data_IF_415188789774
#
_entry.id   IF_415188789774
#
_cell.length_a   1.000
_cell.length_b   1.000
_cell.length_c   1.000
_cell.angle_alpha   90.00
_cell.angle_beta   90.00
_cell.angle_gamma   90.00
#
_symmetry.space_group_name_H-M   'P 1'
#
loop_
_entity.id
_entity.type
_entity.pdbx_description
1 polymer ?
#
# COMPACT_ATOMS: atom_id res chain seq x y z
N UNK A 1 25.86 8.34 11.70
CA UNK A 1 25.29 7.57 12.75
C UNK A 1 23.87 8.01 12.99
N UNK A 2 22.61 7.25 13.20
CA UNK A 2 21.39 7.66 13.58
C UNK A 2 21.37 7.16 15.58
N UNK A 3 20.74 7.94 15.68
CA UNK A 3 19.90 7.60 17.20
C UNK A 3 19.37 6.46 17.12
N UNK A 4 19.32 5.62 18.00
CA UNK A 4 18.87 4.25 18.27
C UNK A 4 17.59 4.66 18.70
N UNK A 5 16.71 5.81 19.43
CA UNK A 5 15.45 5.45 19.60
C UNK A 5 14.42 5.97 18.17
N UNK A 6 15.13 6.23 16.77
CA UNK A 6 14.69 6.19 15.20
C UNK A 6 15.29 4.71 14.63
N UNK A 7 15.96 4.06 15.16
CA UNK A 7 16.51 2.98 14.45
C UNK A 7 15.75 1.48 14.84
N UNK A 8 15.51 0.23 13.91
CA UNK A 8 14.88 -0.70 13.89
C UNK A 8 15.70 -1.78 14.07
N UNK A 9 15.95 -2.48 14.93
CA UNK A 9 16.51 -4.09 14.77
C UNK A 9 16.16 -4.80 13.70
N UNK A 10 17.33 -5.50 12.62
CA UNK A 10 16.22 -5.55 11.51
C UNK A 10 17.46 -7.19 11.40
N UNK A 11 17.20 -8.28 11.03
CA UNK A 11 17.95 -9.00 10.61
C UNK A 11 19.31 -8.60 9.70
N UNK A 12 20.63 -9.15 10.64
CA UNK A 12 21.93 -8.31 9.86
C UNK A 12 22.56 -9.14 8.72
N UNK A 13 21.57 -10.43 8.61
CA UNK A 13 21.72 -11.76 7.58
C UNK A 13 21.09 -11.51 6.32
N UNK A 14 20.27 -10.62 6.93
CA UNK A 14 18.70 -10.08 5.55
C UNK A 14 19.16 -9.65 4.24
N UNK A 15 19.11 -9.68 3.27
CA UNK A 15 19.42 -8.83 1.99
C UNK A 15 18.51 -7.49 2.27
N UNK A 16 19.73 -6.59 2.42
CA UNK A 16 19.08 -4.62 2.30
C UNK A 16 18.25 -4.33 1.20
N UNK A 17 18.32 -5.02 0.24
CA UNK A 17 17.72 -4.72 -0.87
C UNK A 17 16.05 -4.72 -0.03
N UNK A 18 15.98 -6.19 -0.05
CA UNK A 18 14.64 -6.51 0.38
C UNK A 18 14.07 -6.18 1.36
N UNK A 19 14.49 -5.47 2.17
CA UNK A 19 14.88 -4.90 3.42
C UNK A 19 14.23 -3.56 3.53
N UNK A 20 15.04 -2.84 2.56
CA UNK A 20 14.94 -1.35 2.44
C UNK A 20 13.12 -1.33 2.13
N UNK A 21 12.43 -1.59 1.80
CA UNK A 21 10.73 -1.11 1.11
C UNK A 21 9.87 -1.44 2.32
N UNK A 22 10.57 -2.46 3.36
CA UNK A 22 9.63 -2.16 4.35
C UNK A 22 9.64 -1.51 5.30
N UNK A 23 11.32 -0.63 5.50
CA UNK A 23 10.79 0.63 6.21
C UNK A 23 10.05 1.78 5.75
N UNK A 24 9.74 1.77 5.06
CA UNK A 24 8.56 3.44 4.42
C UNK A 24 7.15 2.49 3.86
N UNK A 25 7.10 1.97 2.79
CA UNK A 25 6.27 0.96 2.09
C UNK A 25 5.20 -0.34 3.05
N UNK A 26 6.26 -0.71 4.18
CA UNK A 26 5.69 -1.63 4.84
C UNK A 26 4.83 -1.47 5.77
N UNK A 27 5.75 -0.07 6.77
CA UNK A 27 5.48 0.47 7.88
C UNK A 27 4.09 1.26 7.49
N UNK A 28 4.21 1.77 6.20
CA UNK A 28 2.60 3.02 5.96
C UNK A 28 1.67 1.90 5.90
N UNK A 29 1.91 0.94 5.09
CA UNK A 29 0.64 -0.18 4.79
C UNK A 29 0.42 -0.90 6.25
N UNK A 30 1.15 -0.98 6.69
CA UNK A 30 0.59 -1.55 8.21
C UNK A 30 -0.15 -0.79 9.20
N UNK A 31 0.30 0.64 9.25
CA UNK A 31 -0.41 1.37 9.94
C UNK A 31 -1.84 1.84 9.09
N UNK A 32 -1.78 1.71 7.89
CA UNK A 32 -3.12 1.99 6.96
C UNK A 32 -4.10 1.13 7.39
N UNK A 33 -3.68 -0.35 7.67
CA UNK A 33 -4.17 -1.68 7.62
C UNK A 33 -5.06 -0.99 9.25
N UNK A 34 -3.79 -0.32 9.80
CA UNK A 34 -4.74 -0.54 11.46
C UNK A 34 -5.46 0.29 11.58
N UNK A 35 -5.52 0.98 10.80
CA UNK A 35 -6.62 2.37 11.10
C UNK A 35 -8.31 1.85 9.85
N UNK A 36 -7.68 1.07 8.85
CA UNK A 36 -8.49 0.45 8.53
C UNK A 36 -9.47 -0.95 9.07
N UNK A 37 -9.49 -1.09 10.26
CA UNK A 37 -9.62 -1.97 11.25
C UNK A 37 -10.21 -3.48 11.12
N UNK A 38 -10.68 -3.90 11.51
CA UNK A 38 -10.86 -5.40 11.07
C UNK A 38 -11.50 -6.16 10.38
N UNK A 39 -11.98 -5.52 9.17
CA UNK A 39 -12.89 -5.69 8.10
C UNK A 39 -12.49 -7.12 7.49
N UNK A 40 -12.73 -7.65 6.63
CA UNK A 40 -12.41 -8.77 6.60
C UNK A 40 -12.16 -8.42 4.98
N UNK A 41 -13.00 -7.52 4.02
CA UNK A 41 -13.19 -6.95 2.69
C UNK A 41 -12.18 -5.94 2.53
N UNK A 42 -11.01 -6.05 1.66
CA UNK A 42 -10.17 -4.78 1.70
C UNK A 42 -9.87 -4.28 0.67
N UNK A 43 -10.12 -3.04 0.36
CA UNK A 43 -9.58 -2.77 -1.20
C UNK A 43 -8.47 -2.01 -1.06
N UNK A 44 -7.82 -2.28 -1.94
CA UNK A 44 -6.34 -1.76 -1.97
C UNK A 44 -6.05 -0.63 -3.30
N UNK A 45 -6.45 0.53 -3.44
CA UNK A 45 -6.28 1.90 -4.71
C UNK A 45 -4.88 2.16 -4.69
N UNK A 46 -4.01 1.74 -5.95
CA UNK A 46 -2.88 1.90 -6.11
C UNK A 46 -2.10 0.66 -5.84
N UNK A 47 -1.99 -0.70 -6.66
CA UNK A 47 -1.01 -1.93 -6.69
C UNK A 47 -0.07 -1.48 -6.52
N UNK A 48 0.84 -0.66 -5.82
CA UNK A 48 2.52 -0.49 -6.00
C UNK A 48 3.25 -1.00 -4.63
N UNK A 49 4.13 -0.70 -4.43
CA UNK A 49 5.27 -0.93 -3.35
C UNK A 49 4.47 -1.12 -1.92
N UNK A 50 3.63 -0.50 -1.43
CA UNK A 50 2.85 -0.60 -0.27
C UNK A 50 1.41 -1.81 -0.46
N UNK A 51 1.12 -1.69 -1.51
CA UNK A 51 -0.15 -2.69 -1.72
C UNK A 51 0.29 -4.05 -1.68
N UNK A 52 1.09 -4.65 -2.69
CA UNK A 52 1.85 -5.54 -2.82
C UNK A 52 2.70 -6.28 -1.44
N UNK A 53 3.25 -5.27 -0.91
CA UNK A 53 3.71 -6.02 0.87
C UNK A 53 2.32 -5.90 1.63
N UNK A 54 1.41 -5.00 1.83
CA UNK A 54 0.33 -5.33 2.73
C UNK A 54 -0.73 -6.51 2.26
N UNK A 55 -1.06 -6.85 1.48
CA UNK A 55 -1.52 -7.88 0.91
C UNK A 55 -1.61 -9.31 0.89
N UNK A 56 -0.45 -9.50 1.44
CA UNK A 56 0.60 -10.82 2.05
C UNK A 56 0.08 -10.78 3.58
N UNK A 57 0.05 -9.34 4.08
CA UNK A 57 -0.69 -9.65 6.01
C UNK A 57 -1.77 -9.92 5.69
N UNK A 58 -2.50 -9.14 4.74
CA UNK A 58 -4.02 -9.32 4.72
C UNK A 58 -4.75 -10.88 4.13
N UNK A 59 -3.81 -11.48 3.50
CA UNK A 59 -4.37 -13.00 3.37
C UNK A 59 -3.97 -13.67 4.56
N UNK A 60 -2.41 -13.28 4.97
CA UNK A 60 -2.25 -14.06 6.32
C UNK A 60 -3.38 -13.94 7.41
N UNK A 61 -3.48 -12.89 7.66
CA UNK A 61 -5.02 -12.55 8.36
C UNK A 61 -6.36 -13.09 7.99
N UNK A 62 -6.28 -13.81 7.05
CA UNK A 62 -7.37 -14.42 6.44
C UNK A 62 -8.73 -13.46 6.19
N UNK A 63 -8.33 -12.21 5.16
CA UNK A 63 -8.85 -11.35 4.85
C UNK A 63 -8.90 -11.21 3.05
N UNK A 64 -10.15 -10.83 2.73
CA UNK A 64 -10.37 -11.08 1.53
C UNK A 64 -9.67 -9.08 0.22
N UNK A 65 -8.74 -9.97 -0.31
CA UNK A 65 -8.30 -8.31 -1.04
C UNK A 65 -8.74 -8.18 -2.21
N UNK A 66 -9.07 -7.04 -2.20
CA UNK A 66 -9.39 -6.38 -3.65
C UNK A 66 -8.61 -5.17 -3.85
N UNK A 67 -7.61 -5.60 -5.05
CA UNK A 67 -7.23 -4.36 -5.89
C UNK A 67 -7.47 -3.42 -7.30
N UNK A 68 -7.36 -2.62 -6.65
CA UNK A 68 -8.19 -1.32 -7.66
C UNK A 68 -6.81 -0.46 -8.22
N UNK A 69 -6.16 -1.25 -9.74
CA UNK A 69 -4.82 -0.62 -10.42
C UNK A 69 -5.73 0.46 -11.29
N UNK A 70 -4.72 1.72 -11.93
CA UNK A 70 -4.63 2.33 -13.12
C UNK A 70 -5.91 1.33 -13.97
N UNK A 71 -6.99 2.11 -14.99
CA UNK A 71 -7.57 1.57 -16.36
C UNK A 71 -6.19 1.30 -17.05
N UNK A 72 -5.89 0.21 -17.67
CA UNK A 72 -5.25 -0.80 -18.42
C UNK A 72 -3.75 -1.30 -17.73
N UNK A 73 -4.00 -1.07 -16.77
CA UNK A 73 -2.41 -1.50 -16.22
C UNK A 73 -2.87 -3.38 -15.46
N UNK A 74 -2.66 -3.83 -16.77
CA UNK A 74 -2.82 -5.43 -16.48
C UNK A 74 -1.58 -6.31 -15.89
N UNK A 75 -0.24 -5.27 -15.74
CA UNK A 75 0.56 -6.22 -15.05
C UNK A 75 0.47 -6.05 -13.43
N UNK A 76 0.02 -4.64 -13.31
CA UNK A 76 -0.36 -4.65 -11.67
C UNK A 76 -1.88 -5.51 -11.32
N UNK A 77 -2.78 -5.38 -11.90
CA UNK A 77 -3.65 -6.54 -11.76
C UNK A 77 -3.42 -8.10 -11.85
N UNK A 78 -2.63 -8.68 -13.00
CA UNK A 78 -2.06 -9.90 -12.85
C UNK A 78 -1.25 -10.12 -11.32
N UNK A 79 -0.08 -9.33 -11.11
CA UNK A 79 1.20 -9.16 -10.05
C UNK A 79 -0.29 -9.40 -8.90
N UNK A 80 -1.48 -8.62 -8.21
CA UNK A 80 -2.32 -8.93 -7.84
C UNK A 80 -2.91 -10.13 -7.04
N UNK A 81 -3.41 -10.44 -8.43
CA UNK A 81 -3.83 -11.84 -8.25
C UNK A 81 -2.92 -13.21 -8.38
N UNK A 82 -1.78 -12.76 -8.39
CA UNK A 82 -0.70 -13.72 -7.98
C UNK A 82 -0.13 -13.64 -6.65
N UNK A 83 -0.59 -12.37 -6.33
CA UNK A 83 -0.41 -12.32 -4.72
C UNK A 83 -1.28 -12.86 -3.93
N UNK A 84 -2.14 -13.07 -4.35
CA UNK A 84 -3.54 -13.61 -3.99
C UNK A 84 -4.61 -12.97 -3.66
N UNK A 85 -4.66 -11.69 -4.58
CA UNK A 85 -6.06 -10.73 -4.53
C UNK A 85 -7.36 -11.32 -4.96
N UNK A 86 -8.39 -11.45 -3.84
CA UNK A 86 -9.89 -12.26 -4.51
C UNK A 86 -9.92 -11.14 -5.86
N UNK A 87 -9.76 -10.35 -5.72
CA UNK A 87 -10.19 -9.94 -7.38
C UNK A 87 -9.16 -8.80 -7.57
N UNK A 88 -8.62 -8.51 -8.54
CA UNK A 88 -8.42 -7.05 -9.66
C UNK A 88 -8.51 -6.36 -10.68
N UNK A 89 -8.67 -5.60 -10.94
CA UNK A 89 -9.52 -4.42 -11.65
C UNK A 89 -9.21 -3.46 -11.88
N UNK A 90 -9.67 -2.45 -12.93
CA UNK A 90 -9.79 -1.01 -12.84
C UNK A 90 -10.28 -0.26 -11.51
N UNK A 91 -9.92 1.09 -11.62
CA UNK A 91 -10.54 1.81 -9.89
C UNK A 91 -11.45 2.17 -10.77
N UNK A 92 -12.61 2.20 -11.87
CA UNK A 92 -13.20 2.62 -12.63
C UNK A 92 -14.04 1.46 -12.37
N UNK A 93 -13.79 0.38 -12.17
CA UNK A 93 -14.63 -0.89 -12.14
C UNK A 93 -15.21 -1.18 -10.39
N UNK A 94 -16.14 -2.24 -10.53
CA UNK A 94 -16.96 -2.03 -9.23
C UNK A 94 -15.83 -3.56 -8.60
N UNK A 95 -15.57 -3.48 -7.84
CA UNK A 95 -15.43 -5.00 -6.76
C UNK A 95 -17.23 -5.72 -6.64
N UNK A 96 -16.58 -7.11 -6.56
CA UNK A 96 -17.78 -8.01 -6.61
C UNK A 96 -18.95 -8.04 -5.28
N UNK A 97 -18.01 -7.07 -4.60
CA UNK A 97 -18.59 -7.16 -2.94
C UNK A 97 -18.75 -5.74 -2.51
N UNK A 98 -19.15 -5.17 -1.60
CA UNK A 98 -19.24 -3.95 -0.61
C UNK A 98 -17.99 -4.27 0.43
N UNK A 99 -17.02 -3.30 0.34
CA UNK A 99 -15.98 -3.72 0.52
C UNK A 99 -15.89 -2.68 2.67
N UNK A 100 -15.15 -3.49 3.56
CA UNK A 100 -15.59 -2.93 4.46
C UNK A 100 -14.60 -2.06 5.11
N UNK A 101 -13.07 -1.79 4.33
CA UNK A 101 -12.77 -0.59 4.09
C UNK A 101 -11.81 -0.60 2.86
N UNK A 102 -11.03 0.20 2.60
CA UNK A 102 -10.36 0.88 1.69
C UNK A 102 -9.15 1.31 1.66
N UNK A 103 -8.53 1.14 1.18
CA UNK A 103 -6.88 2.14 1.69
C UNK A 103 -6.43 2.40 -0.14
N UNK A 104 -5.86 3.87 0.05
CA UNK A 104 -5.74 4.66 -1.24
C UNK A 104 -4.33 4.82 -0.90
N UNK A 105 -3.65 4.37 -1.69
CA UNK A 105 -1.85 4.64 -1.80
C UNK A 105 -2.02 5.26 -2.91
N UNK A 106 -2.51 5.16 -4.02
CA UNK A 106 -2.71 6.18 -5.82
C UNK A 106 -2.39 7.64 -5.34
N UNK A 107 -1.66 8.39 -5.72
CA UNK A 107 -1.51 9.80 -5.04
C UNK A 107 -2.93 10.80 -6.05
N UNK A 108 -3.95 10.44 -6.48
CA UNK A 108 -5.03 10.82 -6.75
C UNK A 108 -6.35 10.79 -6.18
N UNK A 109 -6.89 12.11 -5.42
CA UNK A 109 -8.48 12.73 -4.68
C UNK A 109 -9.48 12.05 -5.63
N UNK A 110 -9.15 12.22 -7.05
CA UNK A 110 -10.69 11.52 -7.45
C UNK A 110 -10.66 10.56 -6.68
N UNK A 111 -9.81 9.52 -6.71
CA UNK A 111 -10.14 7.80 -5.32
C UNK A 111 -10.88 7.75 -4.82
N UNK A 112 -10.62 9.19 -3.71
CA UNK A 112 -11.76 9.59 -2.60
C UNK A 112 -13.43 8.92 -2.40
N UNK A 113 -13.79 9.56 -3.31
CA UNK A 113 -15.22 9.56 -3.79
C UNK A 113 -15.48 7.97 -4.41
N UNK A 114 -14.67 7.59 -5.36
CA UNK A 114 -14.95 6.16 -5.73
C UNK A 114 -14.80 5.14 -4.45
N UNK A 115 -13.94 5.32 -3.75
CA UNK A 115 -13.36 4.47 -2.76
C UNK A 115 -14.80 4.51 -1.27
N UNK A 116 -15.48 5.84 -1.15
CA UNK A 116 -16.62 5.55 -0.24
C UNK A 116 -17.54 4.77 -0.76
N UNK A 117 -17.64 5.02 -2.45
CA UNK A 117 -18.78 4.50 -3.02
C UNK A 117 -18.54 3.15 -2.63
N UNK A 118 -17.16 2.12 -2.73
CA UNK A 118 -16.88 1.27 -2.67
C UNK A 118 -17.26 0.09 -1.58
N UNK A 119 -16.95 0.99 -0.41
CA UNK A 119 -17.04 0.81 0.56
C UNK A 119 -18.47 0.66 1.89
N UNK A 120 -19.03 -0.01 2.37
CA UNK A 120 -20.30 -0.22 3.21
C UNK A 120 -20.73 0.89 3.94
N UNK A 121 -21.91 1.20 4.15
CA UNK A 121 -22.36 1.61 5.57
C UNK A 121 -21.14 1.12 6.57
N UNK A 122 -20.94 2.32 7.31
CA UNK A 122 -19.60 2.13 8.33
C UNK A 122 -18.61 1.60 8.01
N UNK A 123 -17.99 2.01 6.85
CA UNK A 123 -16.87 1.52 6.03
C UNK A 123 -16.13 2.82 6.16
N UNK A 124 -14.43 2.19 6.51
CA UNK A 124 -13.90 3.23 6.26
C UNK A 124 -12.49 3.57 4.84
N UNK A 125 -12.31 4.24 4.53
CA UNK A 125 -11.01 4.91 3.08
C UNK A 125 -10.16 5.41 4.34
N UNK A 126 -8.96 5.21 4.26
CA UNK A 126 -7.92 5.65 4.26
C UNK A 126 -6.99 6.03 3.70
N UNK A 127 -6.45 7.03 3.59
CA UNK A 127 -5.74 7.66 2.44
C UNK A 127 -4.20 7.66 3.33
N UNK A 128 -3.40 6.91 2.54
CA UNK A 128 -2.17 6.26 2.97
C UNK A 128 -0.61 6.87 2.14
N UNK A 129 -1.11 7.45 1.34
CA UNK A 129 -0.53 8.25 0.26
C UNK A 129 -0.07 9.64 1.16
N UNK A 130 1.64 9.79 0.54
CA UNK A 130 2.56 10.94 1.48
C UNK A 130 1.85 12.19 1.26
N UNK A 131 1.73 11.59 -0.56
CA UNK A 131 1.01 13.30 -1.10
C UNK A 131 -0.34 12.96 -2.26
N UNK A 132 -1.40 13.59 -2.42
CA UNK A 132 -2.14 13.27 -3.20
C UNK A 132 -2.26 14.61 -3.91
N UNK A 133 -3.37 14.64 -5.01
CA UNK A 133 -4.21 15.77 -5.41
C UNK A 133 -5.19 16.41 -4.99
N UNK A 134 -5.83 17.05 -5.00
CA UNK A 134 -7.07 17.90 -4.48
C UNK A 134 -7.90 16.68 -4.30
N UNK A 135 -8.61 16.53 -3.08
CA UNK A 135 -10.06 15.55 -2.84
C UNK A 135 -11.00 16.51 -3.86
N UNK A 136 -11.79 16.43 -4.91
CA UNK A 136 -12.70 17.05 -5.61
C UNK A 136 -14.03 17.35 -4.59
N UNK A 137 -15.27 18.22 -4.66
CA UNK A 137 -16.25 18.46 -4.48
C UNK A 137 -16.80 16.89 -4.29
N UNK A 138 -17.84 16.76 -3.29
CA UNK A 138 -18.43 15.46 -3.75
C UNK A 138 -19.94 15.06 -2.69
N UNK A 139 -21.44 15.05 -3.64
CA UNK A 139 -22.18 15.24 -2.56
C UNK A 139 -22.19 14.26 -0.84
N UNK A 140 -22.86 15.06 -0.14
CA UNK A 140 -22.45 14.26 1.46
C UNK A 140 -23.33 13.05 1.69
N UNK A 141 -24.25 12.66 0.54
CA UNK A 141 -24.62 11.10 0.21
C UNK A 141 -23.53 10.15 0.58
N UNK A 142 -22.46 10.41 -0.02
CA UNK A 142 -21.14 9.72 0.01
C UNK A 142 -20.50 9.40 0.86
N UNK A 143 -20.08 10.17 1.49
CA UNK A 143 -19.68 10.36 3.36
C UNK A 143 -21.10 10.18 3.68
N UNK A 144 -22.38 10.07 3.83
CA UNK A 144 -23.16 10.00 4.83
C UNK A 144 -23.85 7.84 5.13
N UNK A 145 -24.19 7.94 5.74
CA UNK A 145 -24.07 6.15 6.22
C UNK A 145 -23.01 5.84 7.25
N UNK A 146 -22.21 6.64 7.87
CA UNK A 146 -21.04 6.45 8.92
C UNK A 146 -20.26 5.94 8.44
N UNK A 147 -19.73 6.27 7.17
CA UNK A 147 -18.55 6.02 6.89
C UNK A 147 -17.33 7.16 7.26
N UNK A 148 -16.26 7.02 7.17
CA UNK A 148 -15.49 7.41 7.49
C UNK A 148 -14.06 7.84 6.49
N UNK A 149 -13.49 8.80 6.33
CA UNK A 149 -12.26 8.95 5.48
C UNK A 149 -11.27 9.91 6.92
N UNK A 150 -10.51 8.82 6.18
CA UNK A 150 -9.23 9.39 7.69
C UNK A 150 -7.76 9.51 6.74
N UNK A 151 -6.88 10.12 7.20
CA UNK A 151 -5.42 10.27 6.68
C UNK A 151 -4.23 9.84 7.34
N UNK A 152 -3.35 8.74 7.14
CA UNK A 152 -1.90 8.42 7.67
C UNK A 152 -0.87 9.71 7.07
N UNK A 153 -0.01 10.20 8.20
CA UNK A 153 0.92 10.92 7.51
C UNK A 153 2.54 10.49 7.92
N UNK A 154 2.10 10.28 9.28
CA UNK A 154 3.65 9.56 10.04
C UNK A 154 3.70 8.44 10.21
N UNK A 155 4.90 7.44 10.39
CA UNK A 155 5.24 6.54 11.17
C UNK A 155 5.49 6.61 12.77
N UNK A 156 5.36 5.65 13.25
CA UNK A 156 6.03 5.58 14.71
C UNK A 156 6.47 4.87 14.91
N UNK A 157 7.30 4.20 15.94
CA UNK A 157 7.87 3.67 16.81
C UNK A 157 6.99 2.04 17.24
N UNK A 158 5.85 2.77 17.77
CA UNK A 158 4.47 1.71 17.35
C UNK A 158 4.63 0.74 16.18
N UNK A 159 4.14 1.62 15.37
CA UNK A 159 3.90 0.74 14.03
C UNK A 159 5.49 -0.15 13.69
N UNK A 160 6.56 0.40 14.07
CA UNK A 160 7.59 -0.67 13.71
C UNK A 160 7.44 -2.11 14.60
N UNK A 161 7.85 -1.55 15.95
CA UNK A 161 7.58 -2.66 17.04
C UNK A 161 6.27 -3.79 16.41
N UNK A 162 5.36 -3.00 15.97
CA UNK A 162 4.25 -4.02 15.59
C UNK A 162 4.18 -5.12 14.43
N UNK A 163 5.07 -4.30 13.23
CA UNK A 163 4.89 -5.03 12.21
C UNK A 163 6.18 -5.79 11.77
N UNK A 164 7.30 -5.19 12.07
CA UNK A 164 8.26 -6.32 11.72
C UNK A 164 8.35 -7.55 12.51
N UNK A 165 7.73 -8.13 13.40
CA UNK A 165 7.67 -9.66 14.00
C UNK A 165 6.73 -10.15 13.35
N UNK A 166 5.34 -9.70 12.63
CA UNK A 166 4.50 -9.63 11.84
C UNK A 166 4.96 -10.18 10.58
N UNK A 167 5.32 -9.19 9.84
CA UNK A 167 6.28 -9.24 8.52
C UNK A 167 7.22 -10.46 8.35
N UNK A 168 8.00 -10.61 9.44
CA UNK A 168 8.82 -12.25 9.61
C UNK A 168 8.42 -13.18 9.61
N UNK A 169 6.83 -13.21 10.53
CA UNK A 169 6.67 -14.48 11.02
C UNK A 169 5.40 -15.16 9.46
N UNK A 170 4.79 -13.58 9.04
CA UNK A 170 4.08 -14.09 7.68
C UNK A 170 5.29 -14.41 6.24
N UNK A 171 6.87 -14.36 6.64
CA UNK A 171 7.82 -14.39 5.54
C UNK A 171 7.38 -12.99 4.39
N UNK A 172 6.89 -12.19 4.48
CA UNK A 172 6.72 -10.62 3.56
C UNK A 172 8.02 -10.89 2.61
N UNK A 173 7.79 -10.79 1.50
CA UNK A 173 8.84 -11.04 0.13
C UNK A 173 8.16 -9.56 -0.60
N UNK A 174 9.41 -8.84 -0.77
CA UNK A 174 9.28 -7.56 -1.40
C UNK A 174 9.53 -8.21 -2.84
N UNK A 175 8.84 -7.29 -3.77
CA UNK A 175 9.14 -7.43 -5.26
C UNK A 175 9.85 -6.28 -5.37
N UNK A 176 11.18 -6.48 -6.13
CA UNK A 176 12.37 -5.40 -6.09
C UNK A 176 13.27 -5.19 -7.26
N UNK A 177 12.62 -3.60 -7.81
CA UNK A 177 13.96 -3.67 -9.13
C UNK A 177 14.94 -2.55 -8.49
N UNK A 178 16.42 -3.45 -8.43
CA UNK A 178 17.08 -2.30 -8.26
C UNK A 178 18.22 -1.89 -9.27
N UNK A 179 18.74 -0.31 -8.79
CA UNK A 179 19.27 0.66 -9.72
C UNK A 179 20.85 0.92 -8.66
N UNK A 180 21.28 1.06 -9.62
CA UNK A 180 23.09 1.68 -8.91
C UNK A 180 22.13 3.29 -8.79
N UNK A 181 22.47 3.63 -7.51
CA UNK A 181 22.55 5.45 -7.18
C UNK A 181 22.97 6.47 -8.16
N UNK A 182 24.18 6.15 -9.14
CA UNK A 182 24.03 6.98 -10.13
C UNK A 182 22.96 6.65 -11.61
N UNK A 183 22.20 5.61 -11.27
CA UNK A 183 20.83 6.17 -12.22
C UNK A 183 20.18 5.84 -11.59
N UNK A 184 19.80 6.97 -10.45
CA UNK A 184 18.51 7.36 -9.86
C UNK A 184 17.14 8.09 -10.95
N UNK A 185 17.76 9.22 -11.60
CA UNK A 185 17.03 9.79 -12.53
C UNK A 185 16.25 8.20 -13.49
N UNK A 186 16.90 7.62 -13.93
CA UNK A 186 16.15 6.23 -14.57
C UNK A 186 15.08 5.63 -13.59
N UNK A 187 15.37 5.22 -12.28
CA UNK A 187 14.32 5.09 -11.68
C UNK A 187 13.22 5.49 -11.67
N UNK A 188 13.08 7.27 -11.44
CA UNK A 188 12.04 7.78 -10.81
C UNK A 188 11.40 7.85 -12.64
N UNK A 189 12.09 7.94 -13.50
CA UNK A 189 11.57 8.14 -15.00
C UNK A 189 10.49 6.91 -14.89
N UNK A 190 10.89 5.29 -15.12
CA UNK A 190 10.70 4.17 -14.74
C UNK A 190 9.28 3.98 -13.59
N UNK A 191 9.45 5.37 -12.63
CA UNK A 191 8.30 5.24 -11.58
C UNK A 191 7.23 5.73 -11.99
N UNK A 192 7.65 7.20 -12.79
CA UNK A 192 6.54 7.73 -13.37
C UNK A 192 5.80 7.19 -14.48
N UNK A 193 6.70 6.13 -15.47
CA UNK A 193 5.87 6.18 -16.59
C UNK A 193 5.02 4.09 -16.48
N UNK A 194 5.45 4.09 -14.77
CA UNK A 194 4.09 2.23 -14.52
C UNK A 194 5.28 1.73 -15.10
N UNK A 195 6.71 1.64 -15.50
CA UNK A 195 7.49 0.52 -15.58
C UNK A 195 7.68 -0.46 -14.86
N UNK A 196 7.21 0.02 -13.04
CA UNK A 196 8.18 -1.30 -12.21
C UNK A 196 6.79 -1.50 -11.62
N UNK A 197 7.22 -2.69 -11.30
CA UNK A 197 6.15 -3.77 -10.14
C UNK A 197 7.34 -3.36 -8.54
N UNK A 198 6.06 -3.83 -7.56
CA UNK A 198 6.64 -3.60 -6.40
C UNK A 198 7.40 -2.18 -6.15
N UNK A 199 8.59 -2.24 -5.69
CA UNK A 199 9.82 -1.18 -5.32
C UNK A 199 10.78 -0.68 -6.09
N UNK A 200 11.14 0.50 -6.41
CA UNK A 200 12.74 0.38 -6.92
C UNK A 200 13.42 0.61 -5.94
N UNK A 201 14.52 -0.02 -5.87
CA UNK A 201 15.83 0.28 -4.74
C UNK A 201 16.89 1.02 -5.47
N UNK A 202 17.39 1.71 -4.87
CA UNK A 202 18.72 2.33 -5.25
C UNK A 202 20.08 1.63 -4.48
N UNK A 203 21.17 1.20 -4.99
CA UNK A 203 22.06 0.59 -4.75
C UNK A 203 23.34 1.30 -4.53
N UNK A 204 23.37 1.50 -3.55
CA UNK A 204 25.08 3.03 -3.44
C UNK A 204 26.22 2.34 -3.69
N UNK A 205 26.98 2.38 -4.77
CA UNK A 205 28.23 1.99 -4.69
C UNK A 205 29.05 1.43 -3.45
N UNK A 206 29.82 0.49 -3.29
CA UNK A 206 30.96 -0.20 -2.33
C UNK A 206 31.54 0.80 -2.10
N UNK A 207 31.90 1.72 -1.00
CA UNK A 207 32.83 2.62 -1.03
C UNK A 207 34.07 1.78 -0.21
#
# INVERSE_FOLDING_TARGET
>A
MADASFAFDLDANADPVSLAPLLCAGLIGWRSLRKAGDGKSIGLFGFGAAAHILIQICIWQGRDVYAFTRSGDQAAQQFALELGATWAGSSEENAPVPLDAAIIFAPVGDLVPIALKAVRKGGVVVCGGIHMSDIPAMPYAVLWGERELVSVANLTRADAVEFFPIAQMVGVRTHTTTYPLKRANEALADLRAGRLVGAAVLVPEAG
#
